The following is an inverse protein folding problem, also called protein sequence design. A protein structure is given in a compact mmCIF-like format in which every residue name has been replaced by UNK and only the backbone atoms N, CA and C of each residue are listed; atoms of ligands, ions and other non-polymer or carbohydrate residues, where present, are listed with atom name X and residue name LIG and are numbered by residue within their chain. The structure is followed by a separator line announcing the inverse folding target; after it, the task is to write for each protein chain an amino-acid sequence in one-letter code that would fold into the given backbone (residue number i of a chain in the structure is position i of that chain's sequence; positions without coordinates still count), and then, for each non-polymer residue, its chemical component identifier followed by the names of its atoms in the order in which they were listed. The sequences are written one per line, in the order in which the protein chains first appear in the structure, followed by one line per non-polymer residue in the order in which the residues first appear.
data_IF_499153575058
#
_entry.id   IF_499153575058
#
_cell.length_a   1.000
_cell.length_b   1.000
_cell.length_c   1.000
_cell.angle_alpha   90.00
_cell.angle_beta   90.00
_cell.angle_gamma   90.00
#
_symmetry.space_group_name_H-M   'P 1'
#
loop_
_entity.id
_entity.type
_entity.pdbx_description
1 polymer ?
#
# COMPACT_ATOMS: atom_id res chain seq x y z
N UNK A 1 -19.55 10.37 15.45
CA UNK A 1 -18.47 9.43 15.73
C UNK A 1 -18.08 8.91 14.70
N UNK A 2 -16.33 8.68 14.60
CA UNK A 2 -15.99 8.10 13.86
C UNK A 2 -16.38 6.06 13.90
N UNK A 3 -16.55 5.42 13.01
CA UNK A 3 -16.40 3.95 13.34
C UNK A 3 -15.01 3.20 13.69
N UNK A 4 -14.68 2.53 14.26
CA UNK A 4 -13.14 1.71 14.25
C UNK A 4 -13.50 0.22 14.02
N UNK A 5 -12.20 -0.06 13.50
CA UNK A 5 -12.34 -1.64 12.94
C UNK A 5 -10.70 -1.93 13.51
N UNK A 6 -10.70 -3.37 13.85
CA UNK A 6 -8.92 -4.01 13.83
C UNK A 6 -8.93 -5.19 12.54
N UNK A 7 -8.14 -5.18 12.12
CA UNK A 7 -7.60 -5.88 11.10
C UNK A 7 -6.06 -6.50 11.47
N UNK A 8 -6.35 -7.95 11.89
CA UNK A 8 -4.82 -8.60 11.97
C UNK A 8 -4.57 -9.41 11.84
N UNK A 9 -3.32 -9.27 11.41
CA UNK A 9 -2.20 -9.85 10.08
C UNK A 9 -1.27 -10.84 10.93
N UNK A 10 -0.34 -11.46 10.41
CA UNK A 10 0.65 -12.29 10.48
C UNK A 10 1.74 -11.13 9.83
N UNK A 11 2.68 -11.08 11.39
CA UNK A 11 3.80 -9.53 10.92
C UNK A 11 4.46 -10.25 9.58
N UNK A 12 4.79 -8.82 9.10
CA UNK A 12 5.62 -8.67 7.66
C UNK A 12 7.03 -8.44 8.63
N UNK A 13 8.34 -8.81 7.66
CA UNK A 13 9.38 -8.58 7.48
C UNK A 13 9.94 -6.79 7.83
N UNK A 14 8.85 -6.47 6.92
CA UNK A 14 9.34 -4.82 7.01
C UNK A 14 8.02 -4.14 7.89
N UNK A 15 7.57 -5.14 8.65
CA UNK A 15 6.83 -4.04 9.41
C UNK A 15 7.29 -2.76 10.65
N UNK A 16 8.54 -3.34 11.03
CA UNK A 16 9.62 -2.38 11.55
C UNK A 16 9.97 -1.16 11.25
N UNK A 17 10.54 -1.82 10.12
CA UNK A 17 10.77 -0.51 8.88
C UNK A 17 9.65 0.80 8.66
N UNK A 18 8.71 0.35 8.64
CA UNK A 18 7.49 0.44 8.09
C UNK A 18 6.83 1.55 9.38
N UNK A 19 6.63 1.22 10.59
CA UNK A 19 6.32 1.32 12.16
C UNK A 19 7.39 2.53 12.68
N UNK A 20 8.51 2.38 12.21
CA UNK A 20 9.30 3.01 13.12
C UNK A 20 9.60 3.91 11.71
N UNK A 21 9.05 4.57 10.80
CA UNK A 21 9.28 5.17 9.40
C UNK A 21 10.99 5.53 9.23
N UNK A 22 11.63 4.21 9.33
CA UNK A 22 13.11 4.20 8.38
C UNK A 22 12.85 4.07 6.93
N UNK A 23 12.04 3.99 6.33
CA UNK A 23 11.76 3.83 4.75
C UNK A 23 10.49 5.43 4.37
N UNK A 24 11.34 5.53 3.80
CA UNK A 24 9.58 7.11 2.70
C UNK A 24 9.45 5.85 1.98
N UNK A 25 7.54 6.77 2.02
CA UNK A 25 6.89 6.20 1.41
C UNK A 25 5.77 7.37 1.08
N UNK A 26 5.87 7.33 -0.62
CA UNK A 26 5.01 8.41 -1.43
C UNK A 26 3.70 9.37 -0.57
N UNK A 27 3.23 7.97 -0.01
CA UNK A 27 1.79 8.42 1.07
C UNK A 27 1.98 8.76 2.04
N UNK A 28 3.21 8.85 3.02
CA UNK A 28 3.61 9.55 3.83
C UNK A 28 3.76 11.22 4.18
N UNK A 29 3.12 11.52 4.95
CA UNK A 29 3.38 13.05 5.01
C UNK A 29 4.70 13.64 6.08
N UNK A 30 6.15 13.92 5.71
CA UNK A 30 7.06 13.76 6.93
C UNK A 30 6.64 14.90 7.34
N UNK A 31 6.34 16.21 6.90
CA UNK A 31 5.60 16.83 7.98
C UNK A 31 4.91 16.61 9.26
N UNK A 32 3.95 16.16 8.69
CA UNK A 32 3.34 15.23 10.15
C UNK A 32 3.84 14.25 11.10
N UNK A 33 5.00 13.16 10.45
CA UNK A 33 5.26 12.73 11.75
C UNK A 33 5.73 12.76 13.19
N UNK A 34 6.19 14.07 13.20
CA UNK A 34 6.12 14.59 14.48
C UNK A 34 4.70 14.05 15.63
N UNK A 35 4.03 13.87 14.80
CA UNK A 35 2.74 13.70 15.36
C UNK A 35 2.31 11.60 15.61
N UNK A 36 3.29 11.02 14.96
CA UNK A 36 3.28 10.33 15.36
C UNK A 36 3.87 9.43 16.61
N UNK A 37 3.34 8.72 17.63
CA UNK A 37 3.45 8.07 18.87
C UNK A 37 3.90 6.73 18.51
N UNK A 38 4.82 6.40 19.37
CA UNK A 38 4.88 5.08 19.66
C UNK A 38 5.83 4.75 20.68
N UNK A 39 5.14 2.74 21.47
CA UNK A 39 5.53 1.99 22.33
C UNK A 39 6.08 1.26 21.99
N UNK A 40 7.64 0.74 22.72
CA UNK A 40 8.26 -0.39 22.14
C UNK A 40 8.81 -1.16 23.82
N UNK A 41 7.74 -2.16 23.91
CA UNK A 41 8.30 -3.09 24.80
C UNK A 41 9.45 -4.18 24.65
N UNK A 42 9.58 -3.95 23.25
CA UNK A 42 10.37 -5.58 22.66
C UNK A 42 10.50 -5.32 21.12
N UNK A 43 11.49 -5.77 20.29
CA UNK A 43 11.60 -6.01 19.39
C UNK A 43 11.00 -7.59 18.39
N UNK A 44 10.50 -7.07 17.07
CA UNK A 44 9.50 -8.29 16.74
C UNK A 44 10.71 -9.53 16.74
N UNK A 45 12.17 -9.00 16.47
CA UNK A 45 12.64 -10.17 15.97
C UNK A 45 13.25 -11.11 17.61
N UNK A 46 13.65 -10.07 18.71
CA UNK A 46 13.60 -11.19 20.07
C UNK A 46 12.60 -11.27 20.63
N UNK A 47 11.22 -10.87 20.15
CA UNK A 47 10.59 -11.62 20.77
C UNK A 47 10.28 -13.19 19.69
N UNK A 48 9.89 -13.13 18.47
CA UNK A 48 9.83 -13.68 17.63
C UNK A 48 10.98 -15.28 18.10
N UNK A 49 12.30 -14.84 18.31
CA UNK A 49 13.18 -15.90 18.57
C UNK A 49 12.64 -16.54 20.33
N UNK A 50 12.38 -15.54 20.75
CA UNK A 50 11.96 -15.82 22.50
C UNK A 50 10.52 -17.31 22.47
N UNK A 51 9.68 -16.53 21.91
CA UNK A 51 8.66 -17.22 20.93
C UNK A 51 8.91 -18.42 20.16
N UNK A 52 9.74 -18.82 19.55
CA UNK A 52 10.65 -20.18 18.81
C UNK A 52 11.13 -21.09 19.99
N UNK A 53 11.80 -20.22 20.72
CA UNK A 53 12.64 -21.15 22.12
C UNK A 53 11.57 -21.73 22.96
N UNK A 54 10.84 -21.35 23.38
CA UNK A 54 9.43 -21.37 24.48
C UNK A 54 8.92 -22.23 23.47
N UNK A 55 8.47 -22.58 22.56
CA UNK A 55 7.77 -23.26 21.80
C UNK A 55 8.68 -24.79 21.46
N UNK A 56 9.82 -24.84 21.46
CA UNK A 56 11.29 -25.76 21.31
C UNK A 56 11.35 -26.58 22.64
N UNK A 57 11.18 -25.79 23.70
CA UNK A 57 11.20 -26.29 25.80
C UNK A 57 10.09 -27.14 25.67
N UNK A 58 9.29 -26.64 25.30
CA UNK A 58 7.75 -27.11 26.01
C UNK A 58 7.47 -28.12 24.50
N UNK A 59 7.58 -28.11 23.75
CA UNK A 59 7.13 -29.31 22.42
C UNK A 59 8.09 -30.44 22.03
N UNK A 60 9.53 -30.02 22.34
CA UNK A 60 10.21 -30.76 21.87
C UNK A 60 10.92 -30.71 20.07
N UNK A 61 10.28 -29.75 19.60
CA UNK A 61 10.57 -29.75 18.10
C UNK A 61 10.40 -28.42 17.53
N UNK A 62 11.08 -27.89 16.88
CA UNK A 62 11.18 -26.65 16.03
C UNK A 62 9.90 -26.08 15.79
N UNK A 63 9.90 -24.87 15.81
CA UNK A 63 8.15 -24.81 15.38
C UNK A 63 8.34 -24.33 13.64
N UNK A 64 7.28 -24.90 13.25
CA UNK A 64 6.71 -25.33 11.80
C UNK A 64 7.23 -23.49 10.82
N UNK A 65 7.37 -23.58 9.65
CA UNK A 65 7.99 -22.05 8.99
C UNK A 65 6.91 -21.27 8.52
N UNK A 66 5.97 -22.04 8.30
CA UNK A 66 4.31 -21.06 8.48
C UNK A 66 3.75 -21.02 9.47
N UNK A 67 4.06 -21.05 10.61
CA UNK A 67 4.04 -20.21 11.87
C UNK A 67 3.64 -19.06 12.07
N UNK A 68 2.68 -18.22 12.21
CA UNK A 68 3.06 -16.84 12.58
C UNK A 68 2.57 -16.23 14.34
N UNK A 69 3.33 -16.67 14.73
CA UNK A 69 3.67 -16.60 16.48
C UNK A 69 3.47 -15.00 16.67
N UNK A 70 3.55 -14.01 15.57
CA UNK A 70 3.79 -13.00 16.20
C UNK A 70 2.63 -12.25 14.78
N UNK A 71 1.80 -11.89 15.10
CA UNK A 71 1.24 -10.74 15.02
C UNK A 71 0.68 -9.40 14.69
N UNK A 72 -0.24 -9.04 13.90
CA UNK A 72 0.06 -6.86 13.96
C UNK A 72 -1.40 -6.93 13.43
N UNK A 73 -2.08 -5.99 14.61
CA UNK A 73 -3.26 -5.26 14.63
C UNK A 73 -3.65 -4.15 14.38
N UNK A 74 -4.07 -3.66 12.45
CA UNK A 74 -4.22 -2.38 12.40
C UNK A 74 -5.94 -1.94 12.86
N UNK A 75 -5.64 -0.93 13.38
CA UNK A 75 -7.09 -0.31 14.30
C UNK A 75 -6.90 1.17 13.34
N UNK A 76 -8.27 1.13 12.95
CA UNK A 76 -8.76 2.90 12.98
C UNK A 76 -8.79 3.12 13.82
N UNK A 77 -8.66 4.86 13.95
CA UNK A 77 -8.26 5.57 15.05
C UNK A 77 -9.25 6.63 14.76
N UNK A 78 -9.32 7.55 15.85
CA UNK A 78 -9.80 9.12 15.46
C UNK A 78 -8.61 9.78 16.05
N UNK A 79 -8.10 11.02 15.65
CA UNK A 79 -7.28 12.17 15.78
C UNK A 79 -7.05 12.48 17.38
N UNK A 80 -7.96 12.63 18.04
CA UNK A 80 -7.49 12.62 19.31
C UNK A 80 -7.19 11.72 20.09
N UNK A 81 -7.00 9.75 19.80
CA UNK A 81 -6.93 8.71 20.64
C UNK A 81 -5.43 8.78 20.91
N UNK A 82 -5.27 8.35 21.98
CA UNK A 82 -4.18 8.82 22.84
C UNK A 82 -3.54 7.04 22.81
N UNK A 83 -1.94 7.02 23.47
CA UNK A 83 -1.39 5.86 23.45
C UNK A 83 -1.65 4.87 24.70
N UNK A 84 -2.64 5.77 25.80
CA UNK A 84 -3.20 5.25 26.67
C UNK A 84 -4.19 4.13 26.71
N UNK A 85 -5.54 4.81 25.44
CA UNK A 85 -6.79 4.02 25.34
C UNK A 85 -6.02 3.08 24.47
N UNK A 86 -4.86 2.96 23.72
CA UNK A 86 -4.33 1.63 22.85
C UNK A 86 -3.58 0.50 24.29
N UNK A 87 -3.11 1.18 24.72
CA UNK A 87 -2.40 -0.03 26.47
C UNK A 87 -3.77 -0.02 26.92
N UNK A 88 -5.21 0.53 27.35
CA UNK A 88 -5.80 -0.46 27.68
C UNK A 88 -6.30 -1.37 26.91
N UNK A 89 -6.59 -0.61 25.38
CA UNK A 89 -7.21 -2.04 25.10
C UNK A 89 -6.10 -3.55 25.19
N UNK A 90 -4.71 -3.27 24.38
CA UNK A 90 -4.03 -4.39 24.91
C UNK A 90 -3.99 -4.95 25.82
N UNK A 91 -4.33 -4.37 27.07
CA UNK A 91 -4.30 -4.95 28.49
C UNK A 91 -5.81 -5.65 28.53
N UNK A 92 -6.49 -5.39 27.81
CA UNK A 92 -7.93 -6.40 27.84
C UNK A 92 -7.44 -7.59 27.37
N UNK A 93 -6.68 -7.21 26.06
CA UNK A 93 -6.92 -8.49 25.24
C UNK A 93 -6.07 -9.08 25.68
N UNK A 94 -4.97 -8.97 26.27
CA UNK A 94 -3.97 -9.83 27.25
C UNK A 94 -5.02 -10.46 28.31
N UNK A 95 -5.62 -10.34 28.93
CA UNK A 95 -6.85 -10.79 30.09
C UNK A 95 -7.45 -11.80 29.06
N UNK A 96 -8.40 -11.23 28.03
CA UNK A 96 -9.34 -11.79 27.43
C UNK A 96 -8.62 -13.36 26.30
N UNK A 97 -7.60 -12.88 25.78
CA UNK A 97 -7.31 -13.85 24.74
C UNK A 97 -6.28 -14.15 25.01
N UNK A 98 -5.25 -13.87 26.17
CA UNK A 98 -3.70 -14.24 26.25
C UNK A 98 -3.32 -14.03 25.02
N UNK A 99 -3.53 -13.38 24.20
CA UNK A 99 -2.33 -12.30 23.10
C UNK A 99 -1.97 -10.83 24.04
N UNK A 100 -0.46 -11.14 24.08
CA UNK A 100 0.38 -9.58 24.63
C UNK A 100 0.76 -8.65 23.30
N UNK A 101 0.17 -7.49 24.07
CA UNK A 101 0.86 -6.44 22.77
C UNK A 101 2.38 -5.80 23.30
N UNK A 102 3.31 -5.86 22.72
CA UNK A 102 4.43 -5.39 23.04
C UNK A 102 5.44 -4.41 22.00
N UNK A 103 4.23 -4.13 21.58
CA UNK A 103 4.67 -2.92 20.24
C UNK A 103 3.22 -2.21 19.86
N UNK A 104 3.25 -0.68 20.04
CA UNK A 104 2.18 0.18 19.78
C UNK A 104 2.64 1.39 18.75
N UNK A 105 2.23 1.44 17.47
CA UNK A 105 2.68 3.02 16.43
C UNK A 105 1.29 3.23 16.25
N UNK A 106 1.25 4.41 16.41
CA UNK A 106 0.12 5.27 15.93
C UNK A 106 0.45 6.73 15.00
N UNK A 107 0.23 6.38 13.82
CA UNK A 107 0.18 7.04 12.51
C UNK A 107 -0.86 7.78 12.09
N UNK A 108 0.12 8.73 12.50
CA UNK A 108 -0.99 10.41 11.63
C UNK A 108 -0.21 11.17 10.61
N UNK A 109 0.09 10.59 10.32
CA UNK A 109 1.06 11.25 8.97
C UNK A 109 1.04 10.53 7.47
N UNK A 110 -0.27 9.57 7.89
CA UNK A 110 -0.41 8.69 6.58
C UNK A 110 -1.90 9.30 5.66
N UNK A 111 -2.21 9.20 4.97
CA UNK A 111 -3.14 9.53 3.97
C UNK A 111 -3.38 9.69 2.61
N UNK A 112 -4.65 9.96 2.01
CA UNK A 112 -4.58 9.81 0.33
C UNK A 112 -5.17 10.95 -0.41
N UNK A 113 -4.56 11.59 -1.70
CA UNK A 113 -5.10 12.61 -1.89
C UNK A 113 -5.83 12.40 -2.49
N UNK A 114 -7.32 13.24 -2.90
CA UNK A 114 -8.22 13.36 -3.65
C UNK A 114 -7.76 14.65 -4.74
N UNK A 115 -8.62 14.87 -5.69
CA UNK A 115 -7.91 15.92 -6.59
C UNK A 115 -8.38 17.20 -5.59
N UNK A 116 -8.66 17.10 -4.45
CA UNK A 116 -8.99 18.66 -4.20
C UNK A 116 -8.53 19.29 -2.59
N UNK A 117 -8.67 17.62 -2.20
CA UNK A 117 -7.93 17.73 -0.58
C UNK A 117 -7.40 16.46 -0.61
N UNK A 118 -6.22 16.73 0.83
CA UNK A 118 -6.11 15.49 1.15
C UNK A 118 -6.66 15.14 2.65
N UNK A 119 -7.20 13.84 2.58
CA UNK A 119 -7.82 12.73 3.43
C UNK A 119 -7.14 11.80 4.82
N UNK A 120 -6.63 12.33 5.49
CA UNK A 120 -5.99 11.57 6.89
C UNK A 120 -6.50 10.46 6.89
N UNK A 121 -5.57 9.37 6.82
CA UNK A 121 -5.70 7.96 7.18
C UNK A 121 -5.01 7.34 8.62
N UNK A 122 -5.96 8.03 9.70
CA UNK A 122 -5.63 7.92 11.21
C UNK A 122 -5.76 6.18 11.56
N UNK A 123 -4.12 5.77 11.93
CA UNK A 123 -4.34 4.20 12.21
C UNK A 123 -3.61 4.14 13.37
N UNK A 124 -3.65 3.11 14.30
CA UNK A 124 -2.73 2.28 14.88
C UNK A 124 -2.17 0.88 14.87
N UNK A 125 -1.08 0.70 14.73
CA UNK A 125 -0.23 -0.82 15.18
C UNK A 125 -0.16 -1.10 15.99
N UNK A 126 -0.44 -2.72 16.42
CA UNK A 126 -0.43 -3.15 17.27
C UNK A 126 0.11 -4.66 17.77
N UNK A 127 1.25 -4.87 17.79
CA UNK A 127 2.07 -5.93 18.00
C UNK A 127 1.92 -6.60 18.57
N UNK A 128 1.33 -7.97 18.87
CA UNK A 128 0.78 -8.98 19.37
C UNK A 128 1.97 -10.55 19.43
N UNK A 129 2.13 -11.07 20.55
CA UNK A 129 2.98 -12.18 20.83
C UNK A 129 1.47 -12.64 20.90
N UNK A 130 1.27 -13.75 19.70
CA UNK A 130 0.46 -14.58 19.90
C UNK A 130 0.32 -16.14 20.37
N UNK A 131 1.51 -16.30 21.36
CA UNK A 131 1.86 -17.34 21.64
C UNK A 131 1.54 -17.41 23.41
N UNK A 132 0.53 -18.62 23.73
CA UNK A 132 0.86 -19.08 25.41
C UNK A 132 2.10 -19.53 26.04
N UNK A 133 1.98 -19.44 27.23
CA UNK A 133 3.05 -19.76 28.23
C UNK A 133 3.44 -21.37 27.64
N UNK A 134 2.71 -22.12 27.46
CA UNK A 134 3.27 -23.69 26.89
C UNK A 134 3.35 -23.71 25.27
N UNK A 135 4.24 -22.18 25.07
CA UNK A 135 4.99 -21.86 23.62
C UNK A 135 3.65 -22.30 22.10
N UNK A 136 2.80 -22.74 22.15
CA UNK A 136 1.62 -23.10 21.20
C UNK A 136 1.06 -21.37 20.93
N UNK A 137 0.32 -21.79 19.91
CA UNK A 137 -0.44 -20.55 19.20
C UNK A 137 -1.65 -20.63 20.04
N UNK A 138 -1.86 -19.20 20.25
CA UNK A 138 -3.54 -18.76 20.47
C UNK A 138 -4.78 -18.96 19.67
N UNK A 139 -5.33 -19.63 20.02
CA UNK A 139 -6.24 -19.81 18.99
C UNK A 139 -7.67 -18.95 19.12
N UNK A 140 -8.08 -18.09 18.05
CA UNK A 140 -9.27 -16.99 18.37
C UNK A 140 -10.30 -17.83 17.46
N UNK A 141 -11.54 -18.10 17.76
CA UNK A 141 -12.62 -18.12 16.67
C UNK A 141 -12.57 -17.01 15.89
N UNK A 142 -13.70 -17.51 15.48
CA UNK A 142 -14.79 -16.14 14.83
C UNK A 142 -15.60 -15.29 15.89
N UNK A 143 -16.04 -15.48 16.48
CA UNK A 143 -16.80 -15.09 17.91
C UNK A 143 -15.24 -14.20 18.78
N UNK A 144 -14.47 -14.88 19.27
CA UNK A 144 -13.14 -14.15 19.73
C UNK A 144 -12.82 -12.93 18.91
N UNK A 145 -13.05 -12.82 17.41
CA UNK A 145 -12.22 -12.10 16.73
C UNK A 145 -13.79 -10.38 16.50
N UNK A 146 -14.65 -11.50 16.58
CA UNK A 146 -15.65 -10.40 16.93
C UNK A 146 -15.53 -9.35 17.81
N UNK A 147 -15.52 -9.89 19.27
CA UNK A 147 -15.15 -9.53 20.09
C UNK A 147 -14.21 -8.38 20.41
N UNK A 148 -12.51 -9.28 19.97
CA UNK A 148 -12.04 -7.84 19.85
C UNK A 148 -11.67 -6.57 18.98
N UNK A 149 -13.12 -6.35 18.19
CA UNK A 149 -13.83 -5.35 17.44
C UNK A 149 -14.41 -4.80 18.10
N UNK A 150 -15.00 -5.21 19.03
CA UNK A 150 -16.06 -4.62 20.47
C UNK A 150 -14.97 -3.99 21.45
N UNK A 151 -13.94 -4.57 21.73
CA UNK A 151 -12.94 -4.11 23.13
C UNK A 151 -12.41 -3.22 22.12
N UNK A 152 -12.01 -3.75 21.23
CA UNK A 152 -11.56 -1.70 20.21
C UNK A 152 -12.20 -0.52 20.05
N UNK A 153 -13.84 -1.00 19.57
CA UNK A 153 -14.09 0.55 20.08
C UNK A 153 -15.22 0.80 21.34
N UNK A 154 -14.77 0.00 22.26
CA UNK A 154 -15.24 0.61 23.35
C UNK A 154 -13.75 1.02 24.11
N UNK A 155 -12.44 0.53 23.90
CA UNK A 155 -11.63 0.96 24.47
C UNK A 155 -11.29 2.34 23.81
N UNK A 156 -11.53 2.67 22.93
CA UNK A 156 -11.59 3.61 21.52
C UNK A 156 -12.56 4.89 21.85
N UNK A 157 -14.01 4.50 22.53
CA UNK A 157 -14.69 5.47 22.61
C UNK A 157 -15.27 5.96 21.25
N UNK A 158 -15.13 4.82 20.32
CA UNK A 158 -15.77 4.94 19.28
C UNK A 158 -17.38 3.64 18.43
N UNK A 159 -17.71 4.56 17.46
CA UNK A 159 -18.75 2.76 17.14
C UNK A 159 -17.81 1.79 16.20
N UNK A 160 -18.77 0.47 16.71
CA UNK A 160 -18.01 -0.47 16.04
C UNK A 160 -18.15 0.14 14.98
N UNK A 161 -17.23 -1.14 13.66
CA UNK A 161 -17.37 -1.01 12.58
C UNK A 161 -18.34 -2.26 12.46
N UNK A 162 -19.01 -1.93 11.02
CA UNK A 162 -20.28 -3.11 10.64
C UNK A 162 -19.55 -4.18 9.69
N UNK A 163 -19.97 -5.64 10.12
CA UNK A 163 -19.33 -6.55 9.61
C UNK A 163 -20.11 -6.40 7.94
N UNK A 164 -19.02 -6.60 7.26
CA UNK A 164 -19.04 -7.30 5.91
C UNK A 164 -18.95 -8.15 5.15
N UNK A 165 -19.46 -8.84 4.20
CA UNK A 165 -18.90 -9.96 2.93
C UNK A 165 -18.06 -9.54 2.33
N UNK A 166 -17.70 -8.09 2.37
CA UNK A 166 -16.31 -7.49 1.18
C UNK A 166 -15.03 -8.55 1.55
N UNK A 167 -14.57 -8.90 0.51
CA UNK A 167 -13.26 -9.94 1.09
C UNK A 167 -12.15 -8.40 1.18
N UNK A 168 -11.21 -8.16 2.30
CA UNK A 168 -10.33 -7.74 2.46
C UNK A 168 -9.20 -7.24 1.40
N UNK A 169 -8.82 -5.89 1.19
CA UNK A 169 -8.12 -5.67 0.26
C UNK A 169 -6.58 -5.26 0.54
N UNK A 170 -6.03 -5.50 0.30
CA UNK A 170 -4.64 -5.34 0.60
C UNK A 170 -4.56 -3.62 0.23
N UNK A 171 -3.88 -2.76 0.70
CA UNK A 171 -3.79 -1.31 0.63
C UNK A 171 -3.66 -1.25 -1.18
N UNK A 172 -2.59 -2.36 -1.81
CA UNK A 172 -2.17 -1.70 -3.03
C UNK A 172 -3.74 -2.07 -3.97
N UNK A 173 -4.12 -3.36 -3.72
CA UNK A 173 -5.54 -3.61 -4.22
C UNK A 173 -6.37 -2.84 -4.12
N UNK A 174 -6.77 -1.79 -3.44
CA UNK A 174 -7.71 -0.53 -2.98
C UNK A 174 -7.56 0.45 -3.50
N UNK A 175 -5.89 0.61 -3.92
CA UNK A 175 -5.60 1.56 -4.31
C UNK A 175 -5.85 1.36 -6.05
N UNK A 176 -5.44 0.15 -6.38
CA UNK A 176 -5.80 -0.03 -7.66
C UNK A 176 -7.76 -0.28 -7.88
N UNK A 177 -8.54 -0.59 -7.20
CA UNK A 177 -9.91 -0.22 -7.36
C UNK A 177 -10.29 1.09 -7.43
N UNK A 178 -10.18 1.66 -6.74
CA UNK A 178 -10.66 2.84 -6.81
C UNK A 178 -9.85 4.07 -7.73
N UNK A 179 -8.60 3.76 -8.72
CA UNK A 179 -8.74 4.37 -9.91
C UNK A 179 -9.01 3.83 -10.85
N UNK A 180 -9.76 2.04 -11.17
CA UNK A 180 -10.27 1.98 -12.10
C UNK A 180 -11.86 2.49 -12.05
N UNK A 181 -12.33 2.53 -10.95
CA UNK A 181 -13.79 3.10 -10.59
C UNK A 181 -13.84 4.42 -11.01
N UNK A 182 -12.81 5.65 -10.41
CA UNK A 182 -12.10 6.66 -11.13
C UNK A 182 -12.33 6.55 -12.62
N UNK A 183 -11.75 5.92 -13.26
CA UNK A 183 -11.18 5.60 -14.46
C UNK A 183 -12.66 5.34 -15.49
N UNK A 184 -13.20 4.31 -14.78
CA UNK A 184 -14.89 4.18 -15.28
C UNK A 184 -15.54 5.37 -15.54
N UNK A 185 -15.62 6.04 -14.61
CA UNK A 185 -16.80 7.15 -14.38
C UNK A 185 -16.34 7.91 -14.99
N UNK A 186 -14.96 8.66 -15.12
CA UNK A 186 -14.41 9.67 -15.75
C UNK A 186 -14.65 8.83 -17.43
N UNK A 187 -14.54 7.79 -17.75
CA UNK A 187 -14.80 7.13 -19.36
C UNK A 187 -16.50 7.73 -19.15
N UNK A 188 -17.63 7.41 -18.80
CA UNK A 188 -18.61 7.77 -18.51
C UNK A 188 -19.01 9.62 -18.91
N UNK A 189 -18.47 10.04 -17.95
CA UNK A 189 -18.50 11.75 -18.11
C UNK A 189 -17.95 11.79 -19.95
N UNK A 190 -16.94 11.18 -20.44
CA UNK A 190 -16.09 11.49 -21.63
C UNK A 190 -17.71 11.47 -22.62
N UNK A 191 -17.98 9.97 -22.34
CA UNK A 191 -19.06 9.87 -23.09
C UNK A 191 -20.13 10.53 -23.49
N UNK A 192 -20.57 11.06 -22.21
CA UNK A 192 -21.91 12.17 -22.04
C UNK A 192 -21.32 13.41 -22.84
N UNK A 193 -20.65 14.01 -22.42
CA UNK A 193 -20.05 14.79 -23.38
C UNK A 193 -19.97 14.91 -24.60
N UNK A 194 -19.43 13.75 -25.17
CA UNK A 194 -19.29 13.50 -26.78
C UNK A 194 -20.45 13.41 -27.27
N UNK A 195 -21.90 12.80 -26.96
CA UNK A 195 -22.70 12.93 -26.94
C UNK A 195 -23.96 14.16 -27.33
N UNK A 196 -23.33 14.97 -26.25
CA UNK A 196 -23.55 16.45 -26.40
C UNK A 196 -22.71 17.53 -27.38
N UNK A 197 -21.92 17.03 -27.19
CA UNK A 197 -21.15 17.67 -28.57
C UNK A 197 -21.69 17.53 -30.01
N UNK A 198 -22.32 15.98 -30.21
CA UNK A 198 -22.71 15.56 -31.49
C UNK A 198 -24.21 16.58 -31.63
N UNK A 199 -24.99 16.43 -30.26
CA UNK A 199 -26.27 17.09 -30.37
C UNK A 199 -25.85 18.76 -30.63
N UNK A 200 -24.79 19.41 -30.28
CA UNK A 200 -24.41 20.31 -30.15
C UNK A 200 -24.39 20.78 -32.10
N UNK A 201 -23.11 19.52 -33.07
CA UNK A 201 -23.22 20.16 -33.89
C UNK A 201 -24.31 20.16 -35.10
N UNK A 202 -25.40 18.66 -34.35
CA UNK A 202 -26.54 18.63 -35.12
C UNK A 202 -27.54 19.87 -35.44
N UNK A 203 -27.37 20.60 -34.04
CA UNK A 203 -28.22 21.79 -34.35
C UNK A 203 -27.45 23.12 -34.63
N UNK A 204 -26.04 22.84 -34.77
CA UNK A 204 -25.34 24.32 -35.45
C UNK A 204 -25.76 23.70 -37.20
N UNK A 205 -25.43 22.70 -37.50
CA UNK A 205 -25.91 22.54 -38.97
C UNK A 205 -27.10 22.54 -39.74
N UNK A 206 -28.11 22.39 -38.25
CA UNK A 206 -29.54 22.91 -38.97
C UNK A 206 -29.75 24.02 -38.89
N UNK A 207 -29.41 25.37 -37.74
CA UNK A 207 -28.83 26.74 -37.96
C UNK A 207 -27.97 27.19 -39.03
N UNK A 208 -27.71 26.59 -39.11
CA UNK A 208 -26.76 26.88 -40.49
C UNK A 208 -27.59 26.58 -41.74
N UNK A 209 -28.36 25.80 -42.02
CA UNK A 209 -29.31 25.66 -43.10
C UNK A 209 -30.66 26.72 -43.32
N UNK A 210 -30.82 27.56 -41.69
CA UNK A 210 -32.09 27.98 -41.92
C UNK A 210 -31.65 29.22 -42.19
N UNK A 211 -30.40 29.81 -41.88
CA UNK A 211 -29.91 31.13 -41.68
C UNK A 211 -30.16 31.20 -43.10
N UNK A 212 -28.74 30.12 -44.44
CA UNK A 212 -29.38 29.81 -45.78
C UNK A 212 -30.64 30.25 -46.69
N UNK A 213 -31.34 29.64 -45.78
CA UNK A 213 -33.06 30.00 -46.25
C UNK A 213 -33.45 31.36 -46.52
N UNK A 214 -33.11 31.75 -45.84
CA UNK A 214 -33.45 32.96 -44.86
C UNK A 214 -32.60 34.31 -45.62
N UNK A 215 -31.75 34.03 -46.20
CA UNK A 215 -30.36 34.80 -46.80
C UNK A 215 -31.13 34.77 -48.32
N UNK A 216 -31.21 33.55 -48.99
CA UNK A 216 -31.42 32.71 -50.22
C UNK A 216 -33.26 33.98 -50.51
N UNK A 217 -33.92 33.53 -49.28
CA UNK A 217 -35.53 34.76 -49.45
C UNK A 217 -35.27 35.97 -49.17
N UNK A 218 -34.20 36.51 -48.20
CA UNK A 218 -33.82 38.09 -48.87
C UNK A 218 -33.38 38.31 -49.82
N UNK A 219 -32.39 37.48 -50.40
CA UNK A 219 -31.84 38.09 -52.09
C UNK A 219 -33.35 38.00 -53.26
N UNK A 220 -34.28 37.16 -53.02
CA UNK A 220 -35.83 37.21 -53.72
C UNK A 220 -36.49 38.47 -53.51
N UNK A 221 -36.08 38.97 -52.03
CA UNK A 221 -36.85 39.91 -52.18
C UNK A 221 -36.72 40.94 -51.75
N UNK A 222 -35.23 41.12 -51.97
CA UNK A 222 -34.20 42.01 -52.90
C UNK A 222 -34.35 42.58 -54.33
N UNK A 223 -34.14 41.36 -54.37
CA UNK A 223 -35.14 41.55 -56.59
C UNK A 223 -36.15 41.85 -56.42
N UNK A 224 -37.57 41.24 -55.76
CA UNK A 224 -38.79 41.56 -55.59
C UNK A 224 -38.80 43.14 -55.50
N UNK A 225 -37.82 44.04 -54.93
CA UNK A 225 -37.98 45.25 -53.97
C UNK A 225 -37.25 45.85 -55.09
N UNK A 226 -36.44 45.59 -56.32
CA UNK A 226 -35.96 46.76 -57.07
C UNK A 226 -36.65 46.80 -58.35
N UNK A 227 -38.04 46.18 -58.70
CA UNK A 227 -38.95 46.35 -59.29
C UNK A 227 -40.22 47.43 -58.10
N UNK A 228 -39.95 48.21 -57.14
CA UNK A 228 -40.88 48.80 -56.82
C UNK A 228 -39.97 50.02 -56.00
N UNK A 229 -39.74 50.76 -56.57
CA UNK A 229 -38.61 51.91 -56.08
C UNK A 229 -38.64 53.04 -55.75
N UNK A 230 -40.68 53.10 -55.00
CA UNK A 230 -41.07 54.51 -54.64
C UNK A 230 -41.27 54.35 -53.09
N UNK A 231 -40.81 53.93 -52.34
CA UNK A 231 -41.78 53.37 -50.85
C UNK A 231 -40.59 53.69 -49.48
N UNK A 232 -38.95 53.25 -49.59
CA UNK A 232 -38.01 53.41 -48.43
C UNK A 232 -37.81 54.44 -47.82
N UNK A 233 -38.50 55.72 -48.02
CA UNK A 233 -38.42 56.48 -47.38
C UNK A 233 -38.89 57.18 -45.94
N UNK A 234 -39.23 56.15 -45.35
CA UNK A 234 -39.99 56.39 -44.37
C UNK A 234 -39.86 55.49 -43.26
N UNK A 235 -39.83 54.21 -43.74
CA UNK A 235 -39.68 53.63 -41.96
C UNK A 235 -38.71 53.13 -40.95
N UNK A 236 -38.28 53.86 -40.19
CA UNK A 236 -36.67 53.28 -39.08
C UNK A 236 -37.61 51.91 -39.14
N UNK A 237 -35.87 51.13 -38.89
CA UNK A 237 -35.58 49.97 -38.63
C UNK A 237 -36.90 48.94 -38.62
N UNK A 238 -36.57 48.16 -39.80
CA UNK A 238 -37.78 47.47 -40.18
C UNK A 238 -37.73 45.80 -39.35
N UNK A 239 -38.80 45.10 -38.74
CA UNK A 239 -38.63 43.83 -37.72
C UNK A 239 -37.85 43.22 -38.28
N UNK A 240 -37.34 42.92 -39.25
CA UNK A 240 -36.14 41.94 -39.70
C UNK A 240 -34.58 42.53 -39.32
N UNK A 241 -34.45 43.90 -38.33
CA UNK A 241 -33.44 44.67 -38.20
C UNK A 241 -32.99 44.09 -36.79
N UNK A 242 -34.82 44.28 -36.21
CA UNK A 242 -34.61 43.62 -34.48
C UNK A 242 -34.41 41.86 -34.71
N UNK A 243 -34.67 41.96 -35.63
CA UNK A 243 -34.24 39.95 -35.51
C UNK A 243 -33.07 39.72 -36.14
N UNK A 244 -32.12 40.35 -36.21
CA UNK A 244 -31.07 40.61 -37.01
C UNK A 244 -30.00 40.62 -36.02
N UNK A 245 -30.54 41.92 -34.60
CA UNK A 245 -29.87 41.77 -33.81
C UNK A 245 -29.68 40.87 -32.83
N UNK A 246 -31.02 40.28 -32.25
CA UNK A 246 -31.16 39.49 -31.53
C UNK A 246 -30.46 38.06 -31.86
N UNK A 247 -30.44 37.40 -33.49
CA UNK A 247 -29.64 36.19 -33.63
C UNK A 247 -28.40 36.84 -33.74
N UNK A 248 -27.43 38.16 -33.52
CA UNK A 248 -26.41 38.60 -33.47
C UNK A 248 -25.68 38.20 -32.53
N UNK A 249 -27.04 38.37 -31.21
CA UNK A 249 -26.76 38.50 -30.01
C UNK A 249 -26.44 36.74 -29.39
N UNK A 250 -27.24 36.32 -30.05
CA UNK A 250 -27.64 34.45 -29.62
C UNK A 250 -25.99 34.08 -29.66
N UNK A 251 -25.42 34.34 -31.22
CA UNK A 251 -24.51 33.84 -32.08
C UNK A 251 -22.85 34.16 -30.88
N UNK A 252 -23.45 35.23 -30.85
CA UNK A 252 -21.90 35.80 -29.59
C UNK A 252 -21.83 35.22 -28.07
N UNK A 253 -22.98 34.46 -27.79
CA UNK A 253 -23.13 34.53 -26.44
C UNK A 253 -22.71 32.53 -26.27
N UNK A 254 -23.38 31.94 -27.31
CA UNK A 254 -23.07 30.66 -27.89
C UNK A 254 -21.62 30.47 -28.36
N UNK A 255 -20.76 31.41 -29.42
CA UNK A 255 -19.54 31.57 -29.79
C UNK A 255 -18.71 31.45 -27.90
N UNK A 256 -19.32 32.47 -26.78
CA UNK A 256 -18.48 32.24 -25.77
C UNK A 256 -18.62 30.93 -24.84
N UNK A 257 -19.61 30.43 -24.69
CA UNK A 257 -20.11 28.95 -23.97
C UNK A 257 -18.86 28.33 -24.84
N UNK A 258 -18.84 28.18 -25.85
CA UNK A 258 -17.85 27.31 -26.76
C UNK A 258 -16.55 27.14 -26.67
N UNK A 259 -16.26 28.26 -26.27
CA UNK A 259 -14.72 28.95 -26.19
C UNK A 259 -14.86 28.29 -24.73
N UNK A 260 -15.35 28.70 -23.57
CA UNK A 260 -15.63 27.21 -22.37
C UNK A 260 -15.32 26.54 -22.13
N UNK A 261 -16.04 25.65 -23.01
CA UNK A 261 -16.24 24.43 -23.16
C UNK A 261 -15.06 23.83 -23.81
N UNK A 262 -14.31 24.68 -25.00
CA UNK A 262 -12.88 24.20 -25.17
C UNK A 262 -11.87 24.27 -24.07
N UNK A 263 -12.10 25.20 -23.48
CA UNK A 263 -11.18 25.59 -22.39
C UNK A 263 -11.39 24.06 -21.11
N UNK A 264 -12.54 24.20 -21.04
CA UNK A 264 -12.91 23.18 -19.86
C UNK A 264 -12.26 21.57 -20.73
N UNK A 265 -12.42 21.24 -21.93
CA UNK A 265 -12.00 19.65 -22.37
C UNK A 265 -10.66 19.84 -22.67
N UNK A 266 -9.64 20.85 -22.69
CA UNK A 266 -8.54 20.69 -23.16
C UNK A 266 -7.65 20.86 -21.22
N UNK A 267 -8.50 21.12 -20.21
CA UNK A 267 -7.65 21.01 -19.03
C UNK A 267 -8.01 19.70 -18.96
N UNK A 268 -9.47 18.76 -19.28
CA UNK A 268 -9.72 17.93 -18.74
C UNK A 268 -8.50 16.44 -19.63
N UNK A 269 -8.16 16.90 -20.28
CA UNK A 269 -7.39 16.25 -21.60
C UNK A 269 -5.93 16.13 -20.72
N UNK A 270 -5.38 17.11 -20.78
CA UNK A 270 -4.02 17.52 -20.15
C UNK A 270 -4.01 16.41 -18.21
N UNK A 271 -5.18 16.23 -17.91
CA UNK A 271 -5.91 15.95 -16.40
C UNK A 271 -5.33 14.30 -17.08
N UNK A 272 -6.58 13.76 -17.92
CA UNK A 272 -6.11 12.23 -17.96
C UNK A 272 -5.15 12.18 -18.48
N UNK A 273 -4.10 12.50 -19.39
CA UNK A 273 -2.70 12.43 -19.48
C UNK A 273 -1.46 12.41 -18.46
N UNK A 274 -1.62 13.24 -17.60
CA UNK A 274 -1.33 13.37 -16.40
C UNK A 274 -1.83 12.04 -15.52
N UNK A 275 -3.00 11.73 -15.66
CA UNK A 275 -3.33 10.63 -14.21
C UNK A 275 -2.41 9.13 -15.17
N UNK A 276 -2.49 9.19 -16.68
CA UNK A 276 -2.24 8.12 -17.29
C UNK A 276 -0.93 7.64 -16.93
N UNK A 277 -0.11 8.51 -17.01
CA UNK A 277 1.45 8.73 -16.45
C UNK A 277 1.76 8.42 -15.29
N UNK A 278 0.52 8.85 -14.33
CA UNK A 278 0.74 8.13 -12.97
C UNK A 278 0.60 6.93 -13.23
N UNK A 279 -0.43 6.32 -13.85
CA UNK A 279 -0.96 5.23 -13.66
C UNK A 279 0.31 3.62 -14.27
N UNK A 280 1.25 4.49 -15.68
CA UNK A 280 2.74 3.77 -16.40
C UNK A 280 3.13 3.72 -15.39
N UNK A 281 3.39 4.90 -14.32
CA UNK A 281 5.12 4.56 -13.33
C UNK A 281 4.26 3.71 -12.54
N UNK A 282 3.28 3.84 -11.59
CA UNK A 282 2.82 2.36 -10.96
C UNK A 282 3.34 1.24 -10.97
N UNK A 283 2.61 0.92 -12.95
CA UNK A 283 2.46 -0.40 -12.63
C UNK A 283 4.16 -1.00 -13.34
N UNK A 284 5.06 0.39 -13.98
CA UNK A 284 6.21 -0.05 -13.72
C UNK A 284 6.95 -0.79 -12.55
N UNK A 285 6.33 0.40 -11.71
CA UNK A 285 7.22 0.16 -10.13
C UNK A 285 6.80 -1.25 -9.75
N UNK A 286 5.53 -1.48 -9.93
CA UNK A 286 5.04 -3.26 -9.30
C UNK A 286 5.37 -3.76 -9.98
N UNK A 287 6.14 -3.75 -11.17
CA UNK A 287 6.71 -4.80 -11.92
C UNK A 287 8.28 -4.69 -11.52
N UNK A 288 8.74 -3.76 -11.44
CA UNK A 288 10.23 -3.85 -11.02
C UNK A 288 10.31 -4.35 -9.46
N UNK A 289 9.45 -4.25 -8.18
CA UNK A 289 9.23 -4.63 -7.85
C UNK A 289 8.83 -6.64 -7.41
N UNK A 290 8.00 -6.30 -8.30
CA UNK A 290 8.12 -7.87 -8.45
C UNK A 290 9.04 -8.67 -8.90
N UNK A 291 9.69 -8.32 -10.05
CA UNK A 291 11.39 -8.57 -10.37
C UNK A 291 12.24 -9.01 -9.06
N UNK A 292 12.11 -7.70 -8.65
CA UNK A 292 13.00 -8.30 -7.57
C UNK A 292 13.28 -8.90 -6.36
N UNK A 293 11.75 -9.28 -5.78
CA UNK A 293 11.13 -10.39 -4.95
C UNK A 293 11.20 -11.96 -5.43
N UNK A 294 11.06 -12.06 -7.20
CA UNK A 294 11.19 -13.32 -7.93
C UNK A 294 12.87 -13.49 -8.02
N UNK A 295 13.62 -12.34 -8.16
CA UNK A 295 15.11 -12.95 -7.75
C UNK A 295 15.58 -12.81 -6.25
N UNK A 296 15.11 -12.47 -5.07
CA UNK A 296 15.04 -12.54 -4.05
C UNK A 296 15.27 -13.69 -3.35
N UNK A 297 13.64 -14.45 -3.99
CA UNK A 297 13.35 -15.48 -3.94
C UNK A 297 14.25 -16.59 -4.25
N UNK A 298 14.64 -16.58 -5.50
CA UNK A 298 15.48 -17.37 -6.49
C UNK A 298 16.91 -17.55 -5.70
N UNK A 299 17.27 -16.34 -5.11
CA UNK A 299 18.22 -16.35 -4.27
C UNK A 299 18.49 -17.14 -3.29
N UNK A 300 17.32 -16.68 -2.57
CA UNK A 300 16.65 -17.72 -1.05
C UNK A 300 17.05 -18.91 -1.27
N UNK A 301 16.00 -19.78 -2.39
CA UNK A 301 15.85 -20.81 -2.99
C UNK A 301 17.69 -21.53 -3.41
N UNK A 302 18.22 -21.09 -3.91
CA UNK A 302 19.51 -20.97 -4.32
C UNK A 302 20.73 -21.45 -3.18
N UNK A 303 20.58 -20.47 -2.11
CA UNK A 303 21.38 -19.77 -0.93
C UNK A 303 20.52 -21.70 0.49
N UNK A 304 19.44 -21.93 0.23
CA UNK A 304 19.04 -23.24 0.78
C UNK A 304 19.30 -24.45 0.33
N UNK A 305 19.41 -24.75 -0.81
CA UNK A 305 20.18 -25.89 -1.55
C UNK A 305 21.58 -26.11 -1.31
N UNK A 306 22.44 -24.70 -1.38
CA UNK A 306 23.33 -24.81 -0.74
C UNK A 306 24.10 -25.54 0.47
N UNK A 307 23.08 -24.96 1.13
CA UNK A 307 23.42 -24.88 2.71
C UNK A 307 22.71 -26.12 2.92
N UNK A 308 21.91 -26.79 1.70
CA UNK A 308 21.57 -28.15 2.44
C UNK A 308 23.10 -29.02 2.05
N UNK A 309 23.11 -28.87 0.93
CA UNK A 309 25.04 -29.21 0.17
C UNK A 309 25.68 -29.36 1.34
N UNK A 310 26.16 -28.27 1.92
CA UNK A 310 27.45 -28.12 2.72
C UNK A 310 27.09 -28.73 4.14
N UNK A 311 25.80 -29.10 4.62
CA UNK A 311 25.08 -29.77 5.53
C UNK A 311 25.54 -31.41 5.70
N UNK A 312 25.35 -31.68 4.32
CA UNK A 312 25.72 -33.26 3.88
C UNK A 312 27.36 -32.91 3.94
N UNK A 313 27.82 -32.59 3.13
CA UNK A 313 29.51 -32.68 3.73
C UNK A 313 30.01 -32.28 4.60
N UNK A 314 29.62 -31.56 5.56
CA UNK A 314 30.33 -31.66 6.86
C UNK A 314 29.75 -32.55 7.66
N UNK A 315 28.67 -33.21 7.42
CA UNK A 315 28.16 -34.71 7.95
C UNK A 315 29.03 -35.85 7.54
N UNK A 316 29.38 -36.11 6.11
CA UNK A 316 30.85 -36.50 6.01
C UNK A 316 31.84 -36.60 6.07
N UNK A 317 32.21 -35.33 6.61
CA UNK A 317 33.52 -34.96 6.45
C UNK A 317 33.60 -35.75 8.46
N UNK A 318 32.39 -34.93 9.12
CA UNK A 318 32.27 -35.55 10.59
C UNK A 318 32.85 -37.22 10.45
N UNK A 319 31.61 -38.14 9.52
CA UNK A 319 32.26 -39.12 9.82
C UNK A 319 33.35 -39.59 9.27
N UNK A 320 34.15 -38.97 8.33
CA UNK A 320 35.38 -39.77 7.99
C UNK A 320 36.73 -39.12 8.59
N UNK A 321 36.77 -37.80 9.70
CA UNK A 321 37.35 -37.31 11.11
C UNK A 321 37.05 -38.49 11.91
N UNK A 322 35.68 -39.04 11.94
CA UNK A 322 35.48 -40.36 13.36
C UNK A 322 36.29 -41.50 12.81
N UNK A 323 36.41 -41.43 11.12
CA UNK A 323 37.00 -42.88 11.10
C UNK A 323 38.62 -43.12 11.32
N UNK A 324 39.07 -41.87 10.98
CA UNK A 324 40.21 -41.13 10.98
C UNK A 324 40.51 -41.35 12.48
N UNK A 325 39.95 -40.71 13.18
CA UNK A 325 40.57 -40.72 15.37
C UNK A 325 40.23 -42.29 15.64
N UNK A 326 39.40 -43.10 14.84
CA UNK A 326 39.51 -44.61 15.30
C UNK A 326 40.98 -45.59 14.31
N UNK A 327 41.52 -44.63 13.58
CA UNK A 327 42.69 -45.59 12.92
C UNK A 327 43.77 -45.43 13.33
N UNK A 328 43.81 -44.27 14.45
CA UNK A 328 45.07 -44.12 15.55
C UNK A 328 44.73 -44.42 17.08
N UNK A 329 45.53 -45.01 17.49
CA UNK A 329 45.01 -45.49 18.93
C UNK A 329 45.92 -43.78 19.49
N UNK A 330 45.50 -43.61 20.98
CA UNK A 330 45.64 -42.58 21.26
C UNK A 330 47.31 -42.31 22.07
N UNK A 331 48.26 -43.67 22.17
CA UNK A 331 49.45 -43.55 22.11
C UNK A 331 49.81 -43.08 20.83
N UNK A 332 49.29 -43.65 19.88
CA UNK A 332 50.01 -43.22 18.26
C UNK A 332 49.95 -41.47 18.43
N UNK A 333 48.72 -40.94 18.45
CA UNK A 333 48.23 -39.93 18.48
C UNK A 333 49.54 -38.85 19.28
N UNK A 334 49.90 -39.53 20.30
CA UNK A 334 50.33 -38.68 21.64
C UNK A 334 51.69 -38.83 21.45
N UNK A 335 52.55 -40.16 20.44
CA UNK A 335 53.91 -40.03 19.22
C UNK A 335 53.88 -39.18 18.85
N UNK A 336 52.88 -39.13 17.89
CA UNK A 336 53.46 -37.68 16.91
C UNK A 336 53.04 -36.32 17.24
N UNK A 337 52.03 -36.54 18.41
CA UNK A 337 52.26 -34.84 18.96
C UNK A 337 54.03 -34.23 19.72
N UNK A 338 54.43 -35.71 20.06
CA UNK A 338 55.93 -35.59 20.46
C UNK A 338 56.77 -35.47 19.52
N UNK A 339 56.55 -36.11 18.28
CA UNK A 339 57.33 -35.97 17.06
C UNK A 339 57.61 -34.78 16.17
N UNK A 340 55.88 -33.88 16.30
CA UNK A 340 55.24 -32.73 15.25
C UNK A 340 55.13 -31.70 15.96
N UNK A 341 56.27 -31.37 17.07
CA UNK A 341 55.52 -30.38 17.99
C UNK A 341 55.09 -29.09 17.18
N UNK A 342 55.42 -28.67 16.09
CA UNK A 342 54.84 -27.16 15.37
C UNK A 342 53.53 -27.67 15.04
N UNK A 343 53.54 -28.65 14.11
CA UNK A 343 51.90 -29.20 14.06
C UNK A 343 51.06 -28.90 15.44
N UNK A 344 51.39 -30.01 15.97
CA UNK A 344 50.58 -29.44 17.54
C UNK A 344 50.41 -28.48 18.26
N UNK A 345 51.47 -27.35 17.64
CA UNK A 345 51.03 -25.80 18.14
C UNK A 345 50.18 -25.41 17.35
N UNK A 346 50.12 -25.68 15.90
CA UNK A 346 49.39 -25.29 14.93
C UNK A 346 47.59 -25.81 14.89
N UNK A 347 47.80 -26.57 15.55
CA UNK A 347 46.08 -27.91 16.04
C UNK A 347 45.88 -26.76 16.77
N UNK A 348 46.11 -26.45 18.21
CA UNK A 348 45.74 -25.88 19.36
C UNK A 348 45.71 -24.24 19.15
N UNK A 349 45.95 -23.71 18.01
CA UNK A 349 45.84 -21.96 17.62
C UNK A 349 44.98 -22.20 16.63
N UNK A 350 44.51 -23.51 15.87
CA UNK A 350 43.55 -23.43 15.00
C UNK A 350 41.98 -23.53 16.23
N UNK A 351 42.60 -24.40 17.21
CA UNK A 351 41.31 -24.58 17.87
C UNK A 351 40.82 -23.20 19.00
N UNK A 352 41.94 -22.59 18.92
CA UNK A 352 41.61 -21.02 19.94
C UNK A 352 41.46 -19.78 19.05
N UNK A 353 41.48 -19.99 17.73
CA UNK A 353 40.94 -20.09 16.31
C UNK A 353 39.60 -19.98 16.31
N UNK A 354 39.38 -21.04 16.41
CA UNK A 354 37.61 -21.75 16.10
C UNK A 354 36.96 -21.31 17.39
N UNK A 355 37.38 -21.12 18.10
CA UNK A 355 36.63 -20.80 19.51
C UNK A 355 36.87 -19.05 19.95
N UNK A 356 37.91 -18.48 18.98
CA UNK A 356 37.67 -16.80 18.87
C UNK A 356 36.52 -16.63 18.03
N UNK A 357 36.35 -17.36 16.85
CA UNK A 357 35.54 -17.16 15.50
C UNK A 357 33.88 -17.66 15.96
N UNK A 358 33.74 -18.93 16.51
CA UNK A 358 32.80 -18.83 17.80
C UNK A 358 32.42 -17.74 18.72
N UNK A 359 32.98 -17.15 19.17
CA UNK A 359 33.09 -16.33 20.25
C UNK A 359 32.58 -15.12 19.39
N UNK A 360 32.95 -14.67 18.39
CA UNK A 360 32.97 -13.48 17.66
C UNK A 360 31.59 -13.36 17.09
N UNK A 361 31.19 -14.61 16.69
CA UNK A 361 29.45 -14.50 16.03
C UNK A 361 28.51 -14.63 17.16
N UNK A 362 28.78 -14.13 18.70
CA UNK A 362 28.31 -14.37 19.54
C UNK A 362 28.17 -12.37 20.33
N UNK A 363 29.13 -11.57 19.17
CA UNK A 363 29.22 -10.24 19.88
C UNK A 363 29.16 -9.63 18.76
N UNK A 364 28.42 -9.84 17.14
CA UNK A 364 27.72 -9.19 16.15
C UNK A 364 26.24 -9.21 15.92
N UNK A 365 25.45 -9.06 17.52
CA UNK A 365 24.45 -8.97 17.61
C UNK A 365 24.16 -7.98 18.13
N UNK A 366 24.38 -6.28 17.76
CA UNK A 366 24.70 -5.02 19.01
C UNK A 366 25.09 -4.21 18.02
N UNK A 367 24.34 -3.76 17.21
CA UNK A 367 24.04 -2.51 16.68
C UNK A 367 22.89 -2.32 15.46
#
# INVERSE_FOLDING_TARGET
MGATSIHVQAVKPGSEIHNFREKELDYVRPELSHLNESWVGDSISHRLESAKQRYFDTVGQKMQTKAAPIREGVIVIKQETTMQELQQFAAVCKERFGIEAFQIHIHKDEGYMNAKQWTPNLHAHVVFDWTQPNGKSVRLSRDDMAELQTIASEALGMERGVSSDRKHLSAMQYKTECAKEQLQELSNDISSALDKHKDVQNQLLQLQKELRSIETKKNVQKLISKASEKFYGLIGKTVNDREKDTLKAKIKALEGENEQLSDRLGKAILEKERNGTKVFKAENDKEYYRQQMDNARTTSNRLRTENQELKTETKELKKELGKMKDLFNSEQLEALRHHFPNISKAMEEGKDLLKQITRSRGFGMGM
#
